data_IF_660856367640
#
_entry.id   IF_660856367640
#
_cell.length_a   1.000
_cell.length_b   1.000
_cell.length_c   1.000
_cell.angle_alpha   90.00
_cell.angle_beta   90.00
_cell.angle_gamma   90.00
#
_symmetry.space_group_name_H-M   'P 1'
#
loop_
_entity.id
_entity.type
_entity.pdbx_description
1 polymer ?
#
# COMPACT_ATOMS: atom_id res chain seq x y z
N UNK A 1 3.93 33.71 7.88
CA UNK A 1 3.50 32.69 6.62
C UNK A 1 2.96 31.68 7.15
N UNK A 2 1.82 31.06 6.83
CA UNK A 2 1.50 29.67 7.07
C UNK A 2 2.16 28.55 6.93
N UNK A 3 2.70 28.01 7.42
CA UNK A 3 3.86 26.63 7.72
C UNK A 3 2.68 25.36 7.90
N UNK A 4 2.93 24.38 7.13
CA UNK A 4 1.59 23.27 7.01
C UNK A 4 3.06 22.31 7.48
N UNK A 5 2.74 21.52 8.81
CA UNK A 5 3.63 20.08 9.48
C UNK A 5 2.74 18.86 8.97
N UNK A 6 3.07 18.16 8.48
CA UNK A 6 2.50 16.78 8.77
C UNK A 6 2.58 15.94 10.04
N UNK A 7 1.98 15.41 10.94
CA UNK A 7 1.96 14.20 11.77
C UNK A 7 1.17 13.41 12.22
N UNK A 8 1.47 12.39 13.22
CA UNK A 8 0.82 10.90 13.48
C UNK A 8 -0.58 11.79 14.79
N UNK A 9 -1.41 11.20 14.76
CA UNK A 9 -1.89 11.38 15.45
C UNK A 9 -2.26 9.67 16.48
N UNK A 10 -1.84 9.66 17.77
CA UNK A 10 -2.41 7.97 18.38
C UNK A 10 -2.91 8.33 19.86
N UNK A 11 -3.60 8.40 20.22
CA UNK A 11 -3.95 8.06 21.71
C UNK A 11 -4.09 9.27 22.43
N UNK A 12 -4.92 10.44 21.62
CA UNK A 12 -4.87 11.88 22.05
C UNK A 12 -3.57 12.89 21.77
N UNK A 13 -2.58 12.20 21.43
CA UNK A 13 -1.33 13.14 21.18
C UNK A 13 -1.07 13.02 19.65
N UNK A 14 -0.42 14.20 19.36
CA UNK A 14 -0.01 14.21 18.19
C UNK A 14 1.58 14.54 17.84
N UNK A 15 2.29 13.94 17.24
CA UNK A 15 3.63 13.50 16.78
C UNK A 15 3.86 14.17 15.33
N UNK A 16 4.73 15.42 15.30
CA UNK A 16 4.70 16.49 14.28
C UNK A 16 5.81 15.56 13.64
N UNK A 17 6.23 15.19 12.25
CA UNK A 17 7.40 15.09 11.21
C UNK A 17 8.22 15.74 11.44
N UNK A 18 8.02 17.32 12.04
CA UNK A 18 9.18 18.42 11.47
C UNK A 18 8.39 19.01 12.70
N UNK A 19 9.93 19.75 13.64
CA UNK A 19 9.75 20.85 14.62
C UNK A 19 9.92 21.70 13.79
N UNK A 20 9.16 23.10 14.03
CA UNK A 20 9.21 24.42 13.15
C UNK A 20 10.41 24.83 14.09
N UNK A 21 11.17 25.54 13.47
CA UNK A 21 11.85 26.12 14.28
C UNK A 21 12.16 27.45 14.78
N UNK A 22 11.84 28.29 14.04
CA UNK A 22 11.25 29.71 14.16
C UNK A 22 9.84 30.17 14.63
N UNK A 23 8.96 29.01 15.47
CA UNK A 23 7.98 29.35 16.28
C UNK A 23 8.09 28.82 17.31
N UNK A 24 8.17 29.62 18.21
CA UNK A 24 8.48 29.29 20.16
C UNK A 24 6.63 29.11 20.43
N UNK A 25 5.93 29.25 19.59
CA UNK A 25 4.28 29.80 20.22
C UNK A 25 3.58 30.30 19.13
N UNK A 26 2.38 29.61 18.44
CA UNK A 26 1.38 30.20 17.55
C UNK A 26 0.31 28.72 17.87
N UNK A 27 -1.03 29.76 17.21
CA UNK A 27 -2.51 29.24 17.14
C UNK A 27 -1.96 27.78 15.94
N UNK A 28 -2.86 27.04 15.97
CA UNK A 28 -3.02 25.64 15.64
C UNK A 28 -4.05 25.40 14.79
N UNK A 29 -4.38 24.99 13.73
CA UNK A 29 -5.45 24.20 12.96
C UNK A 29 -5.42 22.54 13.43
N UNK A 30 -6.26 21.31 13.50
CA UNK A 30 -6.33 20.12 14.15
C UNK A 30 -7.27 19.68 12.42
N UNK A 31 -6.70 19.02 11.42
CA UNK A 31 -7.57 18.69 10.66
C UNK A 31 -7.26 16.41 10.48
N UNK A 32 -8.41 16.14 11.42
CA UNK A 32 -8.33 14.35 11.09
C UNK A 32 -8.82 14.30 9.34
N UNK A 33 -7.91 12.80 8.76
CA UNK A 33 -8.05 12.79 6.94
C UNK A 33 -8.44 11.60 7.90
N UNK A 34 -10.16 11.45 7.31
CA UNK A 34 -10.74 9.95 6.94
C UNK A 34 -9.70 8.88 6.56
N UNK A 35 -9.62 7.97 7.52
CA UNK A 35 -8.81 6.72 7.55
C UNK A 35 -9.92 6.18 6.05
N UNK A 36 -9.38 5.91 5.13
CA UNK A 36 -9.57 4.71 4.27
C UNK A 36 -9.60 3.53 4.72
N UNK A 37 -11.03 2.94 4.74
CA UNK A 37 -10.93 1.62 5.18
C UNK A 37 -10.33 1.17 3.75
N UNK A 38 -8.47 0.07 4.59
CA UNK A 38 -8.25 -0.56 3.87
C UNK A 38 -8.71 -1.92 3.35
N UNK A 39 -10.32 -2.16 3.02
CA UNK A 39 -10.89 -3.23 2.94
C UNK A 39 -10.85 -3.45 1.65
N UNK A 40 -10.36 -4.45 0.55
CA UNK A 40 -10.89 -5.34 0.24
C UNK A 40 -12.14 -4.82 -0.25
N UNK A 41 -12.92 -4.82 -1.62
CA UNK A 41 -14.14 -4.54 -2.27
C UNK A 41 -14.67 -5.71 -2.31
N UNK A 42 -15.82 -5.76 -1.58
CA UNK A 42 -16.49 -7.11 -1.34
C UNK A 42 -16.56 -8.33 -2.29
N UNK A 43 -16.40 -7.77 -3.61
CA UNK A 43 -16.37 -8.68 -4.70
C UNK A 43 -15.23 -9.33 -5.18
N UNK A 44 -14.08 -8.61 -4.61
CA UNK A 44 -13.06 -9.07 -4.81
C UNK A 44 -12.41 -10.28 -3.65
N UNK A 45 -13.03 -9.77 -2.30
CA UNK A 45 -13.01 -11.18 -1.45
C UNK A 45 -14.02 -11.96 -1.72
N UNK A 46 -15.04 -11.89 -2.45
CA UNK A 46 -15.63 -12.95 -2.48
C UNK A 46 -15.34 -13.81 -3.94
N UNK A 47 -14.60 -13.50 -5.04
CA UNK A 47 -13.97 -14.02 -6.01
C UNK A 47 -13.45 -15.50 -5.73
N UNK A 48 -14.12 -16.93 -6.47
CA UNK A 48 -13.82 -17.89 -5.96
C UNK A 48 -12.80 -18.35 -7.12
N UNK A 49 -12.17 -17.53 -8.21
CA UNK A 49 -11.05 -17.53 -9.19
C UNK A 49 -11.84 -18.23 -10.31
N UNK A 50 -11.55 -18.54 -11.39
CA UNK A 50 -11.96 -19.10 -12.61
C UNK A 50 -11.57 -20.57 -12.77
N UNK A 51 -12.78 -21.11 -13.54
CA UNK A 51 -12.57 -22.71 -13.70
C UNK A 51 -11.41 -22.91 -14.49
N UNK A 52 -11.60 -22.03 -15.06
CA UNK A 52 -9.81 -22.06 -16.66
C UNK A 52 -8.72 -21.28 -16.17
N UNK A 53 -8.47 -21.13 -14.95
CA UNK A 53 -7.10 -21.22 -14.59
C UNK A 53 -6.23 -22.01 -15.38
N UNK A 54 -4.69 -21.37 -15.68
CA UNK A 54 -3.80 -21.93 -16.41
C UNK A 54 -3.31 -23.04 -15.74
N UNK A 55 -3.66 -23.98 -16.36
CA UNK A 55 -3.10 -25.28 -15.63
C UNK A 55 -1.50 -25.49 -16.45
N UNK A 56 -0.84 -24.96 -14.96
CA UNK A 56 0.84 -25.04 -15.36
C UNK A 56 1.31 -26.30 -15.72
N UNK A 57 0.67 -27.79 -15.37
CA UNK A 57 0.91 -28.67 -15.86
C UNK A 57 0.80 -28.73 -17.61
N UNK A 58 0.07 -27.59 -18.50
CA UNK A 58 -0.32 -27.96 -19.82
C UNK A 58 0.94 -27.31 -20.50
N UNK A 59 1.68 -26.42 -19.93
CA UNK A 59 2.63 -25.77 -20.85
C UNK A 59 3.90 -26.48 -20.37
N UNK A 60 4.36 -27.28 -19.30
CA UNK A 60 5.59 -28.11 -19.06
C UNK A 60 6.27 -28.76 -20.08
N UNK A 61 5.83 -28.95 -20.94
CA UNK A 61 6.39 -30.01 -22.26
C UNK A 61 6.97 -29.02 -22.88
N UNK A 62 6.31 -27.45 -22.74
CA UNK A 62 7.18 -26.28 -23.61
C UNK A 62 8.10 -25.72 -22.71
N UNK A 63 7.97 -25.45 -22.04
CA UNK A 63 8.89 -25.37 -21.27
C UNK A 63 10.30 -25.56 -20.76
N UNK A 64 10.40 -26.98 -21.21
CA UNK A 64 11.81 -27.51 -21.20
C UNK A 64 12.96 -26.85 -22.06
N UNK A 65 13.73 -26.83 -21.61
CA UNK A 65 14.48 -26.12 -22.37
C UNK A 65 15.21 -27.50 -23.38
N UNK A 66 15.59 -25.90 -24.34
CA UNK A 66 16.06 -26.75 -26.03
C UNK A 66 17.50 -28.31 -25.09
N UNK A 67 17.49 -29.10 -25.78
CA UNK A 67 18.38 -30.34 -25.55
C UNK A 67 19.85 -29.14 -26.32
N UNK A 68 20.89 -29.04 -25.25
CA UNK A 68 21.80 -28.36 -25.84
C UNK A 68 22.53 -29.51 -26.79
N UNK A 69 22.70 -29.06 -28.13
CA UNK A 69 23.21 -30.24 -28.90
C UNK A 69 25.30 -30.09 -27.98
N UNK A 70 25.11 -31.53 -27.92
CA UNK A 70 26.55 -31.54 -27.30
C UNK A 70 27.04 -32.12 -28.58
N UNK A 71 28.24 -30.99 -28.60
CA UNK A 71 29.03 -30.91 -29.86
C UNK A 71 30.53 -31.27 -29.68
#
# INVERSE_FOLDING_TARGET
MLKTIQGIYKNGKIELDETPQDISESLVFVTFLEAKPSQWPEMLMQYQGVKESIIFESYRDELIPPNEIEL
#
